data_IF_290462390785
#
_entry.id   IF_290462390785
#
_cell.length_a   1.000
_cell.length_b   1.000
_cell.length_c   1.000
_cell.angle_alpha   90.00
_cell.angle_beta   90.00
_cell.angle_gamma   90.00
#
_symmetry.space_group_name_H-M   'P 1'
#
loop_
_entity.id
_entity.type
_entity.pdbx_description
1 polymer ?
#
# COMPACT_ATOMS: atom_id res chain seq x y z
N UNK A 1 9.42 13.19 10.31
CA UNK A 1 8.55 12.45 11.21
C UNK A 1 8.77 11.32 12.02
N UNK A 2 8.34 11.33 13.29
CA UNK A 2 9.10 10.23 14.59
C UNK A 2 8.24 9.06 14.41
N UNK A 3 9.09 8.05 15.37
CA UNK A 3 8.53 7.00 15.06
C UNK A 3 7.45 6.42 15.65
N UNK A 4 6.59 7.42 16.53
CA UNK A 4 5.27 7.04 16.88
C UNK A 4 4.86 7.59 15.86
N UNK A 5 4.42 8.55 15.42
CA UNK A 5 3.68 9.20 14.25
C UNK A 5 3.57 8.12 12.86
N UNK A 6 5.00 7.36 12.43
CA UNK A 6 4.82 6.63 11.44
C UNK A 6 4.70 4.92 12.03
N UNK A 7 4.46 4.74 13.06
CA UNK A 7 3.65 4.11 13.60
C UNK A 7 1.98 4.17 13.45
N UNK A 8 1.63 5.34 13.84
CA UNK A 8 0.16 5.92 13.30
C UNK A 8 -0.25 5.34 11.89
N UNK A 9 0.80 6.10 10.86
CA UNK A 9 0.64 5.60 9.61
C UNK A 9 0.42 3.81 9.02
N UNK A 10 1.21 3.03 9.87
CA UNK A 10 1.30 2.33 9.19
C UNK A 10 -0.36 1.20 9.86
N UNK A 11 -0.63 1.63 10.91
CA UNK A 11 -2.43 1.59 11.78
C UNK A 11 -3.26 1.53 10.02
N UNK A 12 -3.04 3.11 10.19
CA UNK A 12 -4.00 3.81 9.32
C UNK A 12 -3.95 2.67 7.52
N UNK A 13 -2.87 2.12 7.62
CA UNK A 13 -2.15 1.50 5.85
C UNK A 13 -3.11 0.42 6.53
N UNK A 14 -2.83 -0.43 7.28
CA UNK A 14 -3.64 -1.60 7.71
C UNK A 14 -5.15 -1.30 7.70
N UNK A 15 -5.80 -0.14 8.26
CA UNK A 15 -7.33 -0.07 8.53
C UNK A 15 -8.11 0.42 6.93
N UNK A 16 -7.13 0.75 6.28
CA UNK A 16 -7.53 0.63 4.76
C UNK A 16 -7.83 -0.06 3.97
N UNK A 17 -9.51 0.63 3.22
CA UNK A 17 -10.16 -0.72 2.65
C UNK A 17 -9.38 -1.45 1.63
N UNK A 18 -8.24 -1.21 0.76
CA UNK A 18 -7.77 -1.39 -0.44
C UNK A 18 -6.28 -2.17 0.25
N UNK A 19 -6.09 -2.41 1.84
CA UNK A 19 -5.12 -2.94 2.14
C UNK A 19 -5.50 -5.02 2.17
N UNK A 20 -4.73 -5.46 1.65
CA UNK A 20 -4.33 -6.78 1.29
C UNK A 20 -4.49 -7.80 2.85
N UNK A 21 -4.60 -9.04 3.32
CA UNK A 21 -5.24 -9.40 4.38
C UNK A 21 -3.60 -9.92 4.51
N UNK A 22 -2.38 -10.04 3.57
CA UNK A 22 -0.91 -10.11 3.64
C UNK A 22 -0.21 -9.10 4.71
N UNK A 23 -0.61 -8.00 3.99
CA UNK A 23 -0.16 -6.73 4.49
C UNK A 23 -0.08 -6.24 6.09
N UNK A 24 -1.69 -6.83 5.97
CA UNK A 24 -2.13 -6.68 7.00
C UNK A 24 -1.42 -7.60 8.21
N UNK A 25 -1.58 -8.79 8.37
CA UNK A 25 -0.56 -9.57 8.98
C UNK A 25 0.93 -9.18 9.27
N UNK A 26 1.67 -8.81 8.31
CA UNK A 26 3.39 -7.71 8.42
C UNK A 26 2.85 -6.46 9.30
N UNK A 27 1.80 -5.97 9.17
CA UNK A 27 1.28 -4.67 10.41
C UNK A 27 1.50 -5.24 11.62
N UNK A 28 0.61 -6.43 11.80
CA UNK A 28 0.14 -7.00 12.97
C UNK A 28 1.92 -7.54 13.83
N UNK A 29 2.43 -8.08 12.84
CA UNK A 29 3.44 -8.65 13.28
C UNK A 29 4.55 -7.53 13.78
N UNK A 30 4.90 -6.60 13.22
CA UNK A 30 5.65 -5.36 13.61
C UNK A 30 4.81 -4.55 14.75
N UNK A 31 3.69 -4.61 15.17
CA UNK A 31 3.00 -4.05 16.13
C UNK A 31 3.35 -4.73 17.35
N UNK A 32 3.24 -5.45 17.22
CA UNK A 32 3.57 -7.15 18.23
C UNK A 32 5.36 -6.93 18.85
N UNK A 33 6.29 -6.68 17.92
CA UNK A 33 7.35 -7.13 17.91
C UNK A 33 8.04 -5.57 18.34
N UNK A 34 6.96 -3.96 18.30
CA UNK A 34 7.57 -3.05 19.12
C UNK A 34 8.28 -2.93 20.60
N UNK A 35 9.02 -2.36 20.88
CA UNK A 35 9.82 -2.76 22.09
C UNK A 35 10.60 -3.91 22.28
N UNK A 36 10.41 -4.92 21.40
CA UNK A 36 11.47 -5.99 21.71
C UNK A 36 12.56 -6.46 21.29
N UNK A 37 13.43 -7.55 20.75
CA UNK A 37 14.45 -7.62 20.22
C UNK A 37 14.05 -8.07 18.79
N UNK A 38 13.07 -8.27 18.55
CA UNK A 38 12.55 -8.48 17.03
C UNK A 38 11.88 -7.33 16.51
N UNK A 39 11.91 -6.08 16.75
CA UNK A 39 11.07 -5.25 16.30
C UNK A 39 12.19 -5.19 14.95
N UNK A 40 13.36 -4.65 14.78
CA UNK A 40 14.11 -4.65 13.56
C UNK A 40 13.98 -5.78 12.88
N UNK A 41 14.16 -6.90 12.85
CA UNK A 41 13.66 -7.87 11.67
C UNK A 41 12.43 -7.49 11.87
N UNK A 42 11.00 -7.51 12.31
CA UNK A 42 9.97 -7.49 11.87
C UNK A 42 9.26 -6.22 11.03
N UNK A 43 10.20 -5.47 10.82
CA UNK A 43 10.42 -3.81 10.50
C UNK A 43 11.08 -3.79 9.22
N UNK A 44 11.66 -4.66 8.70
CA UNK A 44 12.29 -5.50 7.64
C UNK A 44 11.07 -6.35 6.90
N UNK A 45 10.89 -6.89 7.64
CA UNK A 45 9.62 -8.11 6.85
C UNK A 45 8.54 -7.52 6.25
N UNK A 46 7.80 -6.08 7.33
CA UNK A 46 6.83 -5.32 6.61
C UNK A 46 7.32 -3.87 5.71
N UNK A 47 8.71 -3.79 5.88
CA UNK A 47 9.29 -3.15 4.54
C UNK A 47 8.86 -3.55 3.27
N UNK A 48 9.79 -5.10 3.54
CA UNK A 48 9.67 -5.56 2.03
C UNK A 48 8.38 -6.08 1.54
N UNK A 49 7.37 -6.21 2.50
CA UNK A 49 5.81 -6.74 2.59
C UNK A 49 4.69 -5.78 1.47
N UNK A 50 5.69 -4.34 2.07
CA UNK A 50 4.56 -2.97 0.97
C UNK A 50 5.46 -2.55 0.09
N UNK A 51 6.78 -3.44 0.17
CA UNK A 51 7.37 -2.90 -1.60
C UNK A 51 6.86 -4.12 -2.78
N UNK A 52 6.18 -5.30 -2.04
CA UNK A 52 6.14 -6.34 -2.70
C UNK A 52 4.17 -5.43 -2.90
N UNK A 53 3.60 -4.98 -2.55
CA UNK A 53 2.11 -4.88 -2.55
C UNK A 53 1.65 -3.51 -3.01
N UNK A 54 3.26 -2.51 -3.06
CA UNK A 54 2.86 -1.16 -3.78
C UNK A 54 2.35 -1.60 -5.09
N UNK A 55 1.19 -1.12 -6.06
CA UNK A 55 0.98 -1.45 -7.37
C UNK A 55 1.42 -0.42 -8.37
N UNK A 56 2.17 -0.84 -9.33
CA UNK A 56 3.02 0.37 -10.38
C UNK A 56 1.37 1.06 -11.03
N UNK A 57 1.83 2.10 -11.55
CA UNK A 57 0.56 2.72 -12.72
C UNK A 57 0.39 1.71 -13.30
N UNK A 58 1.18 1.46 -14.06
CA UNK A 58 1.06 0.54 -15.43
C UNK A 58 0.33 -0.67 -14.98
N UNK A 59 0.53 -1.35 -13.47
CA UNK A 59 -0.34 -2.93 -13.34
C UNK A 59 -1.99 -2.15 -13.10
N UNK A 60 -1.89 -0.85 -12.60
CA UNK A 60 -3.20 -0.47 -12.08
C UNK A 60 -4.09 -0.25 -13.26
N UNK A 61 -3.44 0.44 -14.70
CA UNK A 61 -4.16 0.21 -15.56
C UNK A 61 -4.41 -0.83 -16.19
N UNK A 62 -3.76 -1.78 -16.65
CA UNK A 62 -4.13 -3.46 -16.87
C UNK A 62 -5.09 -3.89 -15.97
N UNK A 63 -4.61 -3.69 -14.92
CA UNK A 63 -5.92 -4.06 -13.66
C UNK A 63 -6.98 -3.58 -14.14
N UNK A 64 -7.38 -2.11 -14.55
CA UNK A 64 -8.97 -1.71 -14.48
C UNK A 64 -9.01 -1.69 -16.06
N UNK A 65 -8.58 -2.07 -17.46
CA UNK A 65 -8.86 -2.70 -18.42
C UNK A 65 -9.20 -3.77 -18.41
N UNK A 66 -9.02 -4.68 -17.87
CA UNK A 66 -9.48 -6.12 -17.72
C UNK A 66 -10.83 -6.51 -17.19
N UNK A 67 -11.07 -7.58 -18.05
CA UNK A 67 -12.27 -8.26 -17.79
C UNK A 67 -12.65 -8.85 -16.55
N UNK A 68 -11.70 -8.95 -15.49
CA UNK A 68 -11.53 -9.05 -14.05
C UNK A 68 -12.16 -7.90 -13.58
N UNK A 69 -11.94 -6.75 -13.82
CA UNK A 69 -11.91 -5.04 -13.40
C UNK A 69 -13.76 -4.98 -13.29
N UNK A 70 -14.16 -5.61 -14.91
CA UNK A 70 -15.30 -5.58 -15.04
C UNK A 70 -16.43 -6.84 -14.07
N UNK A 71 -16.01 -8.00 -13.61
CA UNK A 71 -16.59 -8.57 -12.81
C UNK A 71 -16.88 -7.95 -11.04
N UNK A 72 -15.72 -7.14 -10.94
CA UNK A 72 -16.11 -6.59 -9.45
C UNK A 72 -16.44 -5.88 -9.48
N UNK A 73 -16.17 -4.86 -10.63
CA UNK A 73 -16.64 -3.10 -10.84
C UNK A 73 -18.21 -2.99 -11.33
N UNK A 74 -18.95 -3.69 -12.47
CA UNK A 74 -19.78 -3.73 -13.25
C UNK A 74 -18.86 -2.99 -14.21
N UNK A 75 -19.99 -3.01 -15.83
CA UNK A 75 -19.52 -2.06 -16.41
C UNK A 75 -18.74 -0.73 -16.39
N UNK A 76 -20.07 -0.27 -15.52
CA UNK A 76 -19.83 1.53 -15.68
C UNK A 76 -19.15 1.75 -13.97
N UNK A 77 -18.81 0.67 -13.16
CA UNK A 77 -17.83 1.25 -12.39
C UNK A 77 -16.52 1.08 -13.26
N UNK A 78 -16.16 -0.26 -13.81
CA UNK A 78 -14.90 -0.18 -14.54
C UNK A 78 -14.89 0.80 -15.21
N UNK A 79 -15.24 1.37 -15.89
CA UNK A 79 -15.54 2.84 -17.05
C UNK A 79 -14.62 4.36 -16.27
N UNK A 80 -15.32 4.35 -15.34
CA UNK A 80 -15.07 4.91 -14.05
C UNK A 80 -14.03 4.74 -13.75
N UNK A 81 -13.54 3.55 -13.43
CA UNK A 81 -11.88 2.73 -12.55
C UNK A 81 -10.94 3.12 -13.51
N UNK A 82 -11.24 2.61 -14.79
CA UNK A 82 -10.11 3.06 -15.97
C UNK A 82 -9.59 4.20 -15.84
N UNK A 83 -10.47 5.30 -16.57
CA UNK A 83 -10.49 6.98 -16.47
C UNK A 83 -9.59 7.37 -15.31
N UNK A 84 -9.98 7.04 -13.86
CA UNK A 84 -9.04 6.82 -13.16
C UNK A 84 -7.62 6.75 -13.21
N UNK A 85 -7.26 5.29 -13.69
CA UNK A 85 -6.04 4.48 -13.70
C UNK A 85 -5.09 5.81 -14.80
N UNK A 86 -6.01 5.66 -16.29
CA UNK A 86 -5.48 6.37 -16.98
C UNK A 86 -5.14 7.89 -16.77
N UNK A 87 -6.05 8.76 -16.33
CA UNK A 87 -5.64 9.94 -15.71
C UNK A 87 -4.63 9.83 -14.66
N UNK A 88 -4.34 9.25 -13.54
CA UNK A 88 -3.15 9.12 -13.18
C UNK A 88 -1.94 8.78 -13.78
N UNK A 89 -2.12 7.84 -14.55
CA UNK A 89 -0.70 7.88 -15.61
C UNK A 89 -0.44 9.03 -16.34
N UNK A 90 -1.16 9.21 -16.70
CA UNK A 90 -1.33 10.62 -18.05
C UNK A 90 -0.21 11.46 -17.26
N UNK A 91 -0.84 12.04 -15.89
CA UNK A 91 -0.20 13.08 -15.00
C UNK A 91 1.20 12.80 -13.95
N UNK A 92 1.91 11.36 -14.99
CA UNK A 92 3.29 10.85 -14.24
C UNK A 92 3.09 10.15 -13.10
N UNK A 93 2.21 9.76 -12.37
CA UNK A 93 2.20 9.00 -11.70
C UNK A 93 2.81 7.48 -11.14
N UNK A 94 3.20 6.98 -10.80
CA UNK A 94 4.70 5.86 -10.75
C UNK A 94 3.41 4.89 -10.28
N UNK A 95 2.81 5.02 -9.37
CA UNK A 95 2.04 3.73 -8.37
C UNK A 95 0.64 4.28 -8.13
N UNK A 96 -0.10 3.26 -7.66
CA UNK A 96 -1.59 3.61 -7.53
C UNK A 96 -1.85 4.65 -6.47
N UNK A 97 -2.92 5.13 -6.31
CA UNK A 97 -3.32 6.06 -5.47
C UNK A 97 -3.88 5.37 -4.39
N UNK A 98 -4.54 4.36 -4.23
CA UNK A 98 -5.30 3.72 -3.18
C UNK A 98 -4.53 4.05 -2.07
N UNK A 99 -5.59 4.79 -1.02
CA UNK A 99 -5.53 4.95 0.17
C UNK A 99 -4.31 3.74 1.37
N UNK A 100 -4.04 1.92 1.08
CA UNK A 100 -3.35 1.16 1.28
C UNK A 100 -1.85 1.65 0.36
N UNK A 101 -2.00 1.80 -1.11
CA UNK A 101 -0.76 2.44 -1.87
C UNK A 101 -0.30 3.72 -1.49
N UNK A 102 -0.98 4.70 -0.90
CA UNK A 102 -0.54 6.02 -0.89
C UNK A 102 0.07 5.96 0.65
N UNK A 103 -0.25 5.31 1.52
CA UNK A 103 0.64 4.88 2.66
C UNK A 103 1.42 4.21 2.91
N UNK A 104 1.19 3.30 1.88
CA UNK A 104 3.09 2.06 1.61
C UNK A 104 3.98 3.13 1.18
N UNK A 105 3.85 3.99 0.42
CA UNK A 105 4.73 4.96 -0.11
C UNK A 105 5.44 6.17 0.73
N UNK A 106 4.53 6.52 1.52
CA UNK A 106 4.94 7.41 2.16
C UNK A 106 5.72 6.32 3.93
N UNK A 107 4.98 5.30 3.90
CA UNK A 107 6.38 4.68 5.24
C UNK A 107 7.21 3.98 4.57
N UNK A 108 7.55 3.76 2.89
CA UNK A 108 8.90 3.57 2.11
C UNK A 108 9.71 4.86 2.24
N UNK A 109 9.24 5.87 1.97
CA UNK A 109 9.69 6.97 2.06
C UNK A 109 10.47 7.35 3.82
N UNK A 110 10.23 6.78 5.09
CA UNK A 110 10.71 7.13 6.23
C UNK A 110 11.06 5.92 6.65
N UNK A 111 11.55 4.82 6.07
CA UNK A 111 11.72 3.53 6.02
C UNK A 111 12.81 3.40 7.14
N UNK A 112 13.88 4.43 7.12
CA UNK A 112 14.53 4.37 8.05
C UNK A 112 14.67 5.21 9.56
N UNK A 113 13.73 5.43 9.73
CA UNK A 113 12.76 5.53 11.26
C UNK A 113 12.81 4.07 11.68
N UNK A 114 12.22 3.15 10.74
CA UNK A 114 11.69 2.00 11.53
C UNK A 114 13.15 0.80 11.83
N UNK A 115 13.96 1.06 11.13
CA UNK A 115 15.42 0.52 10.83
C UNK A 115 16.28 0.83 11.72
N UNK A 116 16.30 2.28 12.79
CA UNK A 116 16.86 3.29 13.02
C UNK A 116 17.20 2.07 14.61
#
# INVERSE_FOLDING_TARGET
MDKQTLIGKIQDMAAAYSCCAELKQAVAAYLAAVGTADEKSAAQALIAEIEEDITTVDNLVAFAHSQHAVDIFGADGQKKFAAHADELKAGGAKYCDCPACARGLEILANKEILLA
#
